data_IF_813024670511
#
_entry.id   IF_813024670511
#
_cell.length_a   1.000
_cell.length_b   1.000
_cell.length_c   1.000
_cell.angle_alpha   90.00
_cell.angle_beta   90.00
_cell.angle_gamma   90.00
#
_symmetry.space_group_name_H-M   'P 1'
#
loop_
_entity.id
_entity.type
_entity.pdbx_description
1 polymer ?
#
# COMPACT_ATOMS: atom_id res chain seq x y z
N UNK A 1 -18.51 -6.41 6.09
CA UNK A 1 -18.17 -6.25 6.80
C UNK A 1 -16.27 -6.22 6.45
N UNK A 2 -15.81 -5.41 6.60
CA UNK A 2 -14.37 -5.20 6.23
C UNK A 2 -13.05 -5.65 6.95
N UNK A 3 -12.84 -6.69 5.78
CA UNK A 3 -11.52 -7.77 6.31
C UNK A 3 -9.95 -6.90 7.02
N UNK A 4 -10.09 -5.69 6.60
CA UNK A 4 -9.17 -4.73 7.22
C UNK A 4 -9.34 -3.50 7.29
N UNK A 5 -8.69 -3.20 8.06
CA UNK A 5 -8.55 -1.66 8.60
C UNK A 5 -7.99 -0.89 8.03
N UNK A 6 -8.35 0.23 7.12
CA UNK A 6 -7.31 0.70 6.53
C UNK A 6 -7.51 2.65 6.56
N UNK A 7 -6.50 2.88 6.56
CA UNK A 7 -6.38 4.41 6.78
C UNK A 7 -6.11 5.03 5.33
N UNK A 8 -6.91 5.89 4.48
CA UNK A 8 -7.12 6.70 3.64
C UNK A 8 -6.08 7.72 3.63
N UNK A 9 -5.14 8.20 3.38
CA UNK A 9 -4.05 9.52 3.14
C UNK A 9 -4.12 10.14 1.88
N UNK A 10 -5.39 11.16 2.35
CA UNK A 10 -5.31 12.28 1.59
C UNK A 10 -5.04 13.27 1.54
N UNK A 11 -4.38 13.46 2.46
CA UNK A 11 -3.56 15.12 2.76
C UNK A 11 -3.18 15.76 1.81
N UNK A 12 -3.19 16.95 1.54
CA UNK A 12 -2.02 18.02 0.72
C UNK A 12 -0.43 17.83 1.54
N UNK A 13 0.40 16.36 1.49
CA UNK A 13 1.46 16.83 1.89
C UNK A 13 2.42 16.07 0.75
N UNK A 14 3.99 15.84 0.50
CA UNK A 14 4.66 15.34 0.01
C UNK A 14 4.70 13.57 0.13
N UNK A 15 4.43 12.83 -0.60
CA UNK A 15 4.81 11.61 -0.59
C UNK A 15 5.74 11.10 0.60
N UNK A 16 7.09 11.55 0.57
CA UNK A 16 8.02 11.25 1.80
C UNK A 16 7.86 11.28 3.17
N UNK A 17 7.01 12.58 3.47
CA UNK A 17 6.30 12.96 4.61
C UNK A 17 5.20 11.69 5.14
N UNK A 18 4.06 11.43 4.10
CA UNK A 18 3.31 10.44 3.84
C UNK A 18 3.69 9.13 4.54
N UNK A 19 4.94 8.69 3.62
CA UNK A 19 4.98 7.18 4.16
C UNK A 19 5.60 6.82 5.39
N UNK A 20 7.01 8.15 5.49
CA UNK A 20 7.43 8.54 7.14
C UNK A 20 6.46 7.94 7.88
N UNK A 21 5.09 8.78 8.56
CA UNK A 21 3.82 8.52 9.18
C UNK A 21 3.21 7.31 8.94
N UNK A 22 3.53 6.88 7.87
CA UNK A 22 2.75 4.91 7.82
C UNK A 22 3.65 4.07 8.46
N UNK A 23 5.42 4.84 8.34
CA UNK A 23 5.71 4.03 8.70
C UNK A 23 6.09 3.98 10.46
N UNK A 24 5.63 5.31 10.86
CA UNK A 24 5.79 5.38 12.20
C UNK A 24 4.57 5.07 12.71
N UNK A 25 3.53 5.09 12.27
CA UNK A 25 1.88 4.70 12.83
C UNK A 25 2.08 3.33 12.99
N UNK A 26 3.42 2.37 12.39
CA UNK A 26 3.54 0.50 12.10
C UNK A 26 2.71 0.22 10.72
N UNK A 27 2.66 0.70 10.18
CA UNK A 27 1.16 -0.06 8.96
C UNK A 27 1.97 -1.01 8.57
N UNK A 28 1.39 -2.34 8.19
CA UNK A 28 2.21 -3.28 8.03
C UNK A 28 2.45 -3.19 6.59
N UNK A 29 1.37 -2.85 5.48
CA UNK A 29 1.38 -2.87 4.15
C UNK A 29 1.26 -1.33 3.86
N UNK A 30 2.08 -0.71 2.80
CA UNK A 30 1.12 0.44 2.06
C UNK A 30 0.50 0.57 0.79
N UNK A 31 -0.09 1.11 0.17
CA UNK A 31 -0.76 0.61 -0.79
C UNK A 31 -0.37 2.40 -1.74
N UNK A 32 0.31 2.03 -2.69
CA UNK A 32 0.54 4.08 -3.19
C UNK A 32 -0.49 4.22 -3.98
N UNK A 33 -0.95 4.86 -4.59
CA UNK A 33 -1.30 5.09 -5.72
C UNK A 33 -0.82 6.13 -6.46
N UNK A 34 0.05 6.27 -7.58
CA UNK A 34 0.83 6.81 -8.44
C UNK A 34 0.30 7.47 -9.90
N UNK A 35 0.02 8.48 -10.18
CA UNK A 35 -0.57 8.75 -11.33
C UNK A 35 -0.04 8.10 -12.63
N UNK A 36 1.79 7.56 -12.60
CA UNK A 36 2.10 6.81 -13.70
C UNK A 36 1.68 5.77 -13.47
N UNK A 37 1.63 5.06 -12.43
CA UNK A 37 1.58 3.82 -12.21
C UNK A 37 -0.27 3.18 -12.17
N UNK A 38 -1.19 4.52 -12.03
CA UNK A 38 -2.55 4.74 -12.19
C UNK A 38 -3.38 4.13 -13.44
N UNK A 39 -1.99 5.17 -14.71
CA UNK A 39 -2.50 4.78 -15.66
C UNK A 39 -2.67 3.72 -16.68
N UNK A 40 -1.88 2.94 -15.67
CA UNK A 40 -1.69 1.49 -16.47
C UNK A 40 -2.22 0.02 -15.51
N UNK A 41 -3.50 0.94 -14.98
CA UNK A 41 -4.15 -0.21 -14.09
C UNK A 41 -3.41 -0.58 -12.70
N UNK A 42 -2.38 0.17 -12.57
CA UNK A 42 -1.44 -0.57 -10.93
C UNK A 42 -1.32 0.31 -9.52
N UNK A 43 -0.61 -0.19 -9.08
CA UNK A 43 -0.52 0.40 -7.66
C UNK A 43 0.49 -0.19 -7.63
N UNK A 44 1.64 0.30 -6.03
CA UNK A 44 2.89 -0.31 -5.69
C UNK A 44 2.24 -0.73 -4.52
N UNK A 45 2.47 -1.71 -4.03
CA UNK A 45 2.48 -2.39 -2.55
C UNK A 45 3.94 -2.52 -1.74
N UNK A 46 3.98 -1.80 -0.72
CA UNK A 46 4.90 -2.11 0.04
C UNK A 46 5.02 -2.54 1.17
N UNK A 47 6.16 -3.72 1.88
CA UNK A 47 5.94 -4.26 2.99
C UNK A 47 7.00 -3.56 4.31
N UNK A 48 5.97 -3.04 5.15
CA UNK A 48 6.80 -2.10 6.05
C UNK A 48 8.51 -2.76 6.62
N UNK A 49 8.02 -4.36 6.85
CA UNK A 49 9.09 -5.02 7.86
C UNK A 49 10.75 -5.15 6.81
N UNK A 50 9.81 -5.74 5.79
CA UNK A 50 11.21 -6.37 4.88
C UNK A 50 11.83 -5.09 3.90
N UNK A 51 11.02 -3.70 3.25
CA UNK A 51 11.00 -2.66 2.43
C UNK A 51 10.47 -2.93 1.26
N UNK A 52 10.44 -4.57 1.23
CA UNK A 52 10.25 -4.76 -0.50
C UNK A 52 8.95 -4.41 -1.05
N UNK A 53 8.98 -3.71 -2.57
CA UNK A 53 8.17 -3.32 -3.12
C UNK A 53 7.64 -3.92 -4.04
N UNK A 54 6.33 -3.89 -4.68
CA UNK A 54 5.73 -4.77 -5.20
C UNK A 54 5.07 -3.93 -6.08
N UNK A 55 4.90 -3.98 -7.97
CA UNK A 55 3.49 -3.95 -8.90
C UNK A 55 2.48 -4.55 -9.13
N UNK A 56 1.45 -4.28 -8.91
CA UNK A 56 0.47 -4.76 -8.85
C UNK A 56 -1.14 -4.13 -9.37
N UNK A 57 -1.22 -5.50 -10.43
CA UNK A 57 -2.42 -4.45 -11.08
C UNK A 57 -3.77 -4.40 -10.19
N UNK A 58 -4.59 -3.73 -10.09
CA UNK A 58 -5.32 -3.28 -9.16
C UNK A 58 -6.74 -4.36 -8.89
N UNK A 59 -6.55 -5.22 -10.36
CA UNK A 59 -7.57 -6.18 -10.10
C UNK A 59 -6.96 -6.95 -9.21
N UNK A 60 -5.46 -7.25 -9.21
CA UNK A 60 -5.03 -8.42 -8.13
C UNK A 60 -4.85 -8.31 -6.77
N UNK A 61 -4.90 -6.67 -6.23
CA UNK A 61 -4.58 -6.31 -5.16
C UNK A 61 -5.05 -7.08 -4.02
N UNK A 62 -6.51 -7.29 -4.23
CA UNK A 62 -6.65 -8.26 -3.00
C UNK A 62 -6.23 -9.31 -2.44
N UNK A 63 -6.21 -10.25 -3.88
CA UNK A 63 -5.37 -11.99 -4.01
C UNK A 63 -3.91 -11.15 -3.17
N UNK A 64 -3.29 -10.12 -3.60
CA UNK A 64 -1.97 -9.72 -3.22
C UNK A 64 -2.01 -9.86 -1.85
N UNK A 65 -2.89 -8.84 -0.93
CA UNK A 65 -2.98 -8.82 0.24
C UNK A 65 -3.43 -9.59 0.76
N UNK A 66 -4.37 -11.08 0.64
CA UNK A 66 -4.50 -12.11 1.14
C UNK A 66 -3.23 -13.25 1.52
N UNK A 67 -2.60 -13.05 0.45
CA UNK A 67 -0.77 -13.70 -0.22
C UNK A 67 -0.39 -13.08 1.36
N UNK A 68 -0.30 -11.68 1.62
CA UNK A 68 0.45 -10.83 2.07
C UNK A 68 0.41 -11.65 3.84
N UNK A 69 -1.28 -11.03 4.10
CA UNK A 69 -1.60 -11.09 5.60
C UNK A 69 -1.35 -12.52 5.86
N UNK A 70 -1.50 -13.72 5.16
CA UNK A 70 -1.00 -14.98 5.46
C UNK A 70 -0.08 -15.97 5.50
N UNK A 71 0.92 -14.52 5.66
CA UNK A 71 2.14 -14.90 5.80
C UNK A 71 2.92 -14.01 6.74
N UNK A 72 2.20 -13.08 7.44
CA UNK A 72 2.28 -12.15 9.04
C UNK A 72 2.12 -12.97 9.63
#
# INVERSE_FOLDING_TARGET
>A
NAVYEVLFDDRDAAAGFKFNDADLLGMPVQIVIGEKKLKDNKCEVKIRRTGERFEVELTQLKMKLEELFSNF
#
